data_IF_095430528206
#
_entry.id   IF_095430528206
#
_cell.length_a   1.000
_cell.length_b   1.000
_cell.length_c   1.000
_cell.angle_alpha   90.00
_cell.angle_beta   90.00
_cell.angle_gamma   90.00
#
_symmetry.space_group_name_H-M   'P 1'
#
loop_
_entity.id
_entity.type
_entity.pdbx_description
1 polymer ?
#
# COMPACT_ATOMS: atom_id res chain seq x y z
N UNK A 1 8.58 -15.19 13.48
CA UNK A 1 8.60 -13.77 13.83
C UNK A 1 8.87 -13.28 12.59
N UNK A 2 10.56 -13.36 12.24
CA UNK A 2 11.07 -12.41 10.74
C UNK A 2 10.79 -12.63 9.35
N UNK A 3 10.29 -14.18 9.43
CA UNK A 3 10.23 -15.24 7.76
C UNK A 3 8.84 -14.66 7.54
N UNK A 4 7.72 -14.21 8.74
CA UNK A 4 6.37 -14.30 8.43
C UNK A 4 6.27 -12.90 7.54
N UNK A 5 7.04 -11.83 8.15
CA UNK A 5 6.56 -10.32 7.93
C UNK A 5 7.50 -9.84 6.29
N UNK A 6 8.40 -10.94 6.10
CA UNK A 6 9.25 -10.08 4.81
C UNK A 6 8.23 -10.42 3.51
N UNK A 7 7.48 -11.52 2.96
CA UNK A 7 6.09 -11.32 2.16
C UNK A 7 5.65 -10.14 2.15
N UNK A 8 4.64 -10.11 3.46
CA UNK A 8 4.03 -8.46 3.59
C UNK A 8 5.00 -7.22 3.28
N UNK A 9 5.78 -7.14 3.62
CA UNK A 9 6.94 -6.20 3.27
C UNK A 9 7.05 -6.19 1.68
N UNK A 10 7.66 -7.36 0.78
CA UNK A 10 7.83 -7.25 -0.43
C UNK A 10 6.93 -6.66 -0.81
N UNK A 11 5.60 -7.09 -0.77
CA UNK A 11 4.22 -7.17 -1.69
C UNK A 11 3.68 -5.66 -1.59
N UNK A 12 4.28 -4.99 -0.09
CA UNK A 12 3.75 -3.46 0.09
C UNK A 12 5.04 -2.77 -0.89
N UNK A 13 5.85 -2.95 -0.70
CA UNK A 13 6.78 -2.36 -1.76
C UNK A 13 6.69 -2.56 -2.66
N UNK A 14 6.60 -3.21 -3.92
CA UNK A 14 6.26 -3.76 -4.87
C UNK A 14 4.98 -2.62 -5.18
N UNK A 15 3.86 -2.74 -4.25
CA UNK A 15 2.48 -2.17 -4.48
C UNK A 15 2.96 -0.73 -4.66
N UNK A 16 3.61 -0.04 -3.29
CA UNK A 16 3.96 1.08 -3.97
C UNK A 16 4.85 1.65 -4.83
N UNK A 17 5.67 0.91 -5.42
CA UNK A 17 5.91 1.14 -6.41
C UNK A 17 5.48 1.53 -8.04
N UNK A 18 4.63 0.24 -7.96
CA UNK A 18 3.24 0.30 -8.95
C UNK A 18 2.66 1.41 -9.20
N UNK A 19 2.14 1.68 -7.96
CA UNK A 19 1.36 3.35 -7.59
C UNK A 19 1.94 4.22 -7.74
N UNK A 20 2.93 4.66 -7.32
CA UNK A 20 4.03 5.77 -8.02
C UNK A 20 4.13 5.68 -9.39
N UNK A 21 4.83 4.51 -10.19
CA UNK A 21 4.90 4.83 -11.49
C UNK A 21 3.13 4.78 -12.22
N UNK A 22 2.14 4.70 -11.61
CA UNK A 22 1.05 5.13 -12.36
C UNK A 22 0.70 6.41 -11.64
N UNK A 23 0.98 6.87 -10.74
CA UNK A 23 0.79 8.26 -10.59
C UNK A 23 1.84 9.11 -11.42
N UNK A 24 3.19 8.77 -11.68
CA UNK A 24 3.76 9.28 -12.04
C UNK A 24 3.29 9.47 -14.04
N UNK A 25 2.60 8.22 -14.55
CA UNK A 25 2.02 8.22 -15.98
C UNK A 25 1.10 8.98 -15.90
N UNK A 26 0.21 8.87 -14.63
CA UNK A 26 -1.03 10.00 -15.11
C UNK A 26 -0.46 12.00 -14.60
N UNK A 27 0.38 12.10 -14.04
CA UNK A 27 1.03 13.36 -13.80
C UNK A 27 1.35 13.82 -15.08
N UNK A 28 2.06 12.78 -16.27
CA UNK A 28 3.02 13.37 -17.29
C UNK A 28 1.97 13.65 -17.92
N UNK A 29 0.78 12.65 -18.39
CA UNK A 29 -0.52 12.95 -19.49
C UNK A 29 -1.34 13.65 -19.14
N UNK A 30 -1.77 14.15 -17.76
CA UNK A 30 -2.86 15.34 -17.56
C UNK A 30 -1.89 16.10 -18.00
N UNK A 31 -3.22 17.31 -18.67
CA UNK A 31 -2.06 18.87 -18.89
C UNK A 31 -2.97 19.83 -17.60
N UNK A 32 -4.25 19.51 -17.39
CA UNK A 32 -4.73 20.31 -16.73
C UNK A 32 -3.95 20.16 -15.01
N UNK A 33 -3.67 21.13 -14.18
CA UNK A 33 -3.28 20.84 -13.20
C UNK A 33 -4.05 20.64 -12.03
N UNK A 34 -5.11 21.69 -11.63
CA UNK A 34 -6.30 20.66 -10.83
C UNK A 34 -7.13 20.20 -10.69
N UNK A 35 -7.17 19.28 -12.14
CA UNK A 35 -7.58 17.61 -12.39
C UNK A 35 -6.17 16.59 -11.98
N UNK A 36 -5.27 17.07 -12.31
CA UNK A 36 -3.91 16.64 -11.94
C UNK A 36 -3.81 16.56 -9.90
N UNK A 37 -4.07 17.88 -9.60
CA UNK A 37 -4.33 17.39 -8.14
C UNK A 37 -5.46 16.75 -7.47
N UNK A 38 -6.37 16.69 -7.61
CA UNK A 38 -7.56 15.63 -7.37
C UNK A 38 -7.64 14.47 -7.49
N UNK A 39 -7.30 14.20 -8.47
CA UNK A 39 -6.98 12.82 -8.80
C UNK A 39 -5.64 11.96 -8.17
N UNK A 40 -4.69 12.90 -8.10
CA UNK A 40 -3.56 13.00 -7.42
C UNK A 40 -4.01 12.43 -5.50
N UNK A 41 -4.42 12.52 -5.36
CA UNK A 41 -5.14 12.14 -3.80
C UNK A 41 -5.44 10.72 -3.80
N UNK A 42 -6.14 10.07 -4.87
CA UNK A 42 -6.79 8.61 -4.77
C UNK A 42 -5.08 7.41 -4.77
N UNK A 43 -4.42 7.68 -5.34
CA UNK A 43 -3.42 6.91 -5.16
C UNK A 43 -2.53 7.24 -4.19
N UNK A 44 -2.30 8.26 -3.58
CA UNK A 44 -1.80 8.60 -2.12
C UNK A 44 -2.30 8.05 -1.50
N UNK A 45 -3.76 8.12 -1.29
CA UNK A 45 -4.39 7.71 -0.23
C UNK A 45 -4.39 6.31 0.08
N UNK A 46 -4.32 5.49 -1.32
CA UNK A 46 -3.83 3.80 -1.27
C UNK A 46 -2.54 3.65 -1.03
N UNK A 47 -2.01 4.31 -1.22
CA UNK A 47 -0.56 4.18 -0.32
C UNK A 47 -0.23 4.04 1.19
N UNK A 48 -1.04 5.46 1.07
CA UNK A 48 -1.51 5.29 2.78
C UNK A 48 -1.86 3.85 3.42
N UNK A 49 -3.11 3.84 2.62
CA UNK A 49 -3.72 2.87 3.54
C UNK A 49 -2.82 1.05 3.26
N UNK A 50 -1.99 0.94 2.37
CA UNK A 50 -1.42 -0.30 2.00
C UNK A 50 -0.52 0.06 3.06
N UNK A 51 0.12 0.95 3.75
CA UNK A 51 1.05 0.75 5.02
C UNK A 51 0.67 0.84 6.13
N UNK A 52 -1.00 1.79 6.21
CA UNK A 52 -1.50 0.94 7.36
C UNK A 52 -1.98 -0.33 7.29
N UNK A 53 -1.96 -0.93 6.56
CA UNK A 53 -2.40 -2.51 6.49
C UNK A 53 -1.22 -3.72 6.88
N UNK A 54 0.16 -2.41 6.33
CA UNK A 54 1.03 -3.77 6.66
C UNK A 54 1.79 -3.40 7.85
N UNK A 55 0.90 -2.02 8.81
CA UNK A 55 1.29 -1.97 9.96
C UNK A 55 0.71 -2.93 11.16
N UNK A 56 -0.74 -2.99 10.66
CA UNK A 56 -1.80 -3.87 11.19
C UNK A 56 -1.15 -5.26 11.08
N UNK A 57 -0.52 -5.92 10.00
CA UNK A 57 -0.26 -7.44 9.67
C UNK A 57 1.10 -7.55 11.11
N UNK A 58 2.00 -6.22 10.58
CA UNK A 58 3.03 -6.52 11.59
C UNK A 58 2.39 -6.62 13.09
N UNK A 59 2.28 -5.76 13.39
CA UNK A 59 1.54 -6.14 14.95
C UNK A 59 0.67 -7.28 15.30
N UNK A 60 -0.37 -8.12 14.50
CA UNK A 60 -0.71 -9.22 14.68
C UNK A 60 -0.01 -9.99 14.72
N UNK A 61 1.68 -9.78 13.90
CA UNK A 61 2.08 -11.28 13.72
C UNK A 61 2.85 -10.85 15.35
N UNK A 62 3.48 -10.02 15.92
CA UNK A 62 4.06 -9.53 17.07
C UNK A 62 3.38 -9.79 17.95
N UNK A 63 1.97 -9.45 17.90
CA UNK A 63 0.72 -10.09 19.16
C UNK A 63 0.74 -11.16 19.38
N UNK A 64 0.77 -12.64 18.12
CA UNK A 64 0.60 -13.78 18.29
C UNK A 64 -0.89 -13.68 18.63
N UNK A 65 -1.31 -13.16 17.92
CA UNK A 65 -3.47 -13.02 17.26
C UNK A 65 -2.76 -12.82 15.71
N UNK A 66 -2.20 -14.65 15.48
CA UNK A 66 -2.18 -14.27 13.89
C UNK A 66 -4.09 -14.28 13.68
N UNK A 67 -3.95 -13.84 12.61
CA UNK A 67 -5.59 -13.09 12.24
C UNK A 67 -5.78 -14.03 10.96
N UNK A 68 -6.36 -16.12 11.61
CA UNK A 68 -5.91 -17.49 10.69
C UNK A 68 -7.05 -17.17 10.38
N UNK A 69 -6.97 -16.79 8.87
CA UNK A 69 -8.24 -17.28 7.94
C UNK A 69 -8.62 -18.55 7.85
N UNK A 70 -8.29 -19.33 8.39
CA UNK A 70 -8.75 -20.70 9.01
C UNK A 70 -9.19 -20.94 9.35
N UNK A 71 -10.46 -20.02 10.15
CA UNK A 71 -11.47 -19.61 10.94
C UNK A 71 -12.72 -19.85 9.73
N UNK A 72 -12.66 -19.57 8.58
CA UNK A 72 -13.51 -19.03 7.18
C UNK A 72 -13.82 -19.99 6.37
#
# INVERSE_FOLDING_TARGET
MIKKIIAPIIITIILIFVELIYLGIYIALIPWIWLKIILAVIPLGSIGVTIYVLIERIHEVRSGEEDDLSQY
#
